data_IF_983241258995
#
_entry.id   IF_983241258995
#
_cell.length_a   1.000
_cell.length_b   1.000
_cell.length_c   1.000
_cell.angle_alpha   90.00
_cell.angle_beta   90.00
_cell.angle_gamma   90.00
#
_symmetry.space_group_name_H-M   'P 1'
#
loop_
_entity.id
_entity.type
_entity.pdbx_description
1 polymer ?
#
# COMPACT_ATOMS: atom_id res chain seq x y z
N UNK A 1 11.64 -3.97 -24.57
CA UNK A 1 13.27 -3.71 -24.28
C UNK A 1 13.39 -3.46 -22.21
N UNK A 2 14.03 -4.03 -21.93
CA UNK A 2 13.86 -3.80 -20.01
C UNK A 2 15.01 -2.31 -19.62
N UNK A 3 15.01 -1.07 -19.50
CA UNK A 3 15.21 -0.03 -19.57
C UNK A 3 15.81 -0.11 -17.48
N UNK A 4 17.44 -0.66 -17.34
CA UNK A 4 17.76 -0.51 -16.33
C UNK A 4 18.62 -2.05 -16.14
N UNK A 5 19.23 -1.99 -14.87
CA UNK A 5 19.84 -3.85 -14.17
C UNK A 5 18.58 -4.82 -14.12
N UNK A 6 18.88 -6.02 -14.46
CA UNK A 6 17.69 -6.78 -13.95
C UNK A 6 17.75 -6.94 -12.20
N UNK A 7 16.18 -7.10 -12.18
CA UNK A 7 16.31 -7.12 -10.37
C UNK A 7 16.74 -8.35 -9.62
N UNK A 8 17.25 -8.59 -8.48
CA UNK A 8 17.73 -9.09 -7.65
C UNK A 8 17.08 -10.01 -7.36
N UNK A 9 17.41 -11.54 -6.50
CA UNK A 9 16.59 -12.22 -6.17
C UNK A 9 15.84 -12.11 -4.92
N UNK A 10 17.01 -11.71 -4.19
CA UNK A 10 16.45 -11.08 -2.62
C UNK A 10 16.76 -9.41 -2.61
N UNK A 11 16.11 -9.00 -2.10
CA UNK A 11 16.01 -7.12 -1.78
C UNK A 11 15.31 -7.27 -0.50
N UNK A 12 15.36 -6.17 0.24
CA UNK A 12 15.25 -5.40 1.56
C UNK A 12 14.75 -4.46 0.66
N UNK A 13 13.48 -4.30 0.48
CA UNK A 13 12.77 -2.64 0.02
C UNK A 13 11.70 -2.54 1.46
N UNK A 14 11.42 -1.24 2.33
CA UNK A 14 10.05 -0.87 3.23
C UNK A 14 9.71 -0.28 1.78
N UNK A 15 8.22 -1.25 1.40
CA UNK A 15 7.64 -0.71 0.28
C UNK A 15 6.63 -0.46 0.82
N UNK A 16 5.71 1.27 0.91
CA UNK A 16 4.51 1.71 1.17
C UNK A 16 4.47 1.79 2.61
N UNK A 17 5.93 2.03 3.33
CA UNK A 17 5.16 2.56 4.73
C UNK A 17 4.95 4.39 4.46
N UNK A 18 3.26 4.59 4.77
CA UNK A 18 2.48 5.94 4.27
C UNK A 18 1.65 6.11 5.63
N UNK A 19 2.53 6.67 6.59
CA UNK A 19 1.50 7.20 7.88
C UNK A 19 0.82 7.99 7.44
N UNK A 20 -0.68 7.41 7.32
CA UNK A 20 -1.70 8.08 7.28
C UNK A 20 -2.18 9.31 7.84
N UNK A 21 -1.46 9.49 8.96
CA UNK A 21 -1.75 10.85 9.71
C UNK A 21 -1.17 11.97 9.26
N UNK A 22 0.54 11.39 9.15
CA UNK A 22 1.36 12.45 8.87
C UNK A 22 1.21 12.67 7.39
N UNK A 23 1.10 11.71 6.53
CA UNK A 23 1.24 11.71 5.16
C UNK A 23 -0.35 12.05 4.53
N UNK A 24 -1.43 12.54 5.55
CA UNK A 24 -2.68 12.88 4.94
C UNK A 24 -2.75 13.61 3.53
N UNK A 25 -1.92 14.68 3.72
CA UNK A 25 -2.32 15.58 2.63
C UNK A 25 -1.60 15.12 1.15
N UNK A 26 -0.22 14.57 1.62
CA UNK A 26 0.54 13.92 0.29
C UNK A 26 -0.54 12.52 -0.18
N UNK A 27 -1.11 12.47 0.85
CA UNK A 27 -2.06 11.15 0.52
C UNK A 27 -3.00 11.60 -0.75
N UNK A 28 -3.92 13.04 0.14
CA UNK A 28 -5.40 14.06 -0.91
C UNK A 28 -4.87 14.26 -1.98
N UNK A 29 -2.91 15.05 -1.97
CA UNK A 29 -2.53 15.67 -3.13
C UNK A 29 -2.34 14.00 -4.86
N UNK A 30 -2.24 13.03 -3.85
CA UNK A 30 -1.86 12.43 -4.99
C UNK A 30 -3.38 11.57 -5.42
N UNK A 31 -4.13 11.19 -4.75
CA UNK A 31 -5.32 10.64 -4.93
C UNK A 31 -6.36 11.45 -5.27
N UNK A 32 -6.15 12.64 -5.43
CA UNK A 32 -7.55 13.90 -5.54
C UNK A 32 -8.95 13.56 -4.31
N UNK A 33 -9.33 14.51 -3.84
CA UNK A 33 -10.38 14.49 -2.45
C UNK A 33 -11.35 13.85 -3.09
N UNK A 34 -11.75 14.37 -4.35
CA UNK A 34 -12.84 13.48 -5.38
C UNK A 34 -13.01 12.47 -5.30
N UNK A 35 -12.05 11.49 -5.58
CA UNK A 35 -12.01 10.07 -5.34
C UNK A 35 -11.71 9.40 -4.15
N UNK A 36 -11.35 10.20 -2.83
CA UNK A 36 -11.27 10.00 -1.52
C UNK A 36 -12.92 10.06 -0.90
N UNK A 37 -13.32 11.43 -1.32
CA UNK A 37 -15.03 11.53 -1.03
C UNK A 37 -15.94 10.63 -1.60
N UNK A 38 -15.72 10.02 -2.71
CA UNK A 38 -16.52 9.06 -3.81
C UNK A 38 -16.33 8.04 -2.61
N UNK A 39 -15.37 6.98 -2.70
CA UNK A 39 -14.77 6.07 -1.65
C UNK A 39 -15.30 6.00 -0.31
N UNK A 40 -15.49 6.91 0.08
CA UNK A 40 -16.32 7.07 1.93
C UNK A 40 -17.81 7.76 1.73
N UNK A 41 -18.10 7.68 0.30
CA UNK A 41 -19.33 7.97 0.18
C UNK A 41 -20.09 9.54 0.66
N UNK A 42 -19.50 9.91 0.77
CA UNK A 42 -19.77 11.74 1.48
C UNK A 42 -18.98 12.94 0.39
N UNK A 43 -19.71 14.00 0.67
CA UNK A 43 -19.21 15.04 0.21
C UNK A 43 -17.88 15.59 -0.02
N UNK A 44 -17.03 16.22 -1.10
CA UNK A 44 -16.14 16.52 -1.11
C UNK A 44 -15.46 17.59 0.03
N UNK A 45 -16.78 18.67 0.08
CA UNK A 45 -16.28 19.69 1.54
C UNK A 45 -16.32 18.78 2.97
N UNK A 46 -17.07 17.80 2.77
CA UNK A 46 -17.08 17.31 4.38
C UNK A 46 -15.93 16.24 4.17
N UNK A 47 -15.35 15.80 3.42
CA UNK A 47 -14.22 15.15 3.02
C UNK A 47 -13.17 15.78 4.03
N UNK A 48 -13.16 16.87 3.35
CA UNK A 48 -11.94 17.96 3.10
C UNK A 48 -11.97 18.67 5.12
N UNK A 49 -12.88 19.00 5.69
CA UNK A 49 -13.23 19.25 6.61
C UNK A 49 -12.46 18.18 7.81
N UNK A 50 -12.89 16.47 7.67
CA UNK A 50 -12.55 15.72 8.45
C UNK A 50 -10.93 15.37 7.71
N UNK A 51 -10.70 15.82 6.94
CA UNK A 51 -8.88 15.58 6.56
C UNK A 51 -8.39 16.85 7.32
N UNK A 52 -8.95 17.78 7.45
CA UNK A 52 -8.33 18.88 8.04
C UNK A 52 -8.23 18.65 9.45
N UNK A 53 -9.35 17.81 10.27
CA UNK A 53 -8.90 17.83 12.07
C UNK A 53 -8.27 16.60 11.96
N UNK A 54 -8.16 15.25 11.45
CA UNK A 54 -6.71 14.45 10.89
C UNK A 54 -5.83 14.64 10.91
N UNK A 55 -5.13 16.00 10.32
CA UNK A 55 -4.20 16.32 10.02
C UNK A 55 -3.35 17.73 11.04
N UNK A 56 -4.81 18.22 11.85
CA UNK A 56 -4.54 19.20 12.63
C UNK A 56 -3.91 18.23 14.11
N UNK A 57 -4.27 17.06 13.75
CA UNK A 57 -4.29 16.09 15.56
C UNK A 57 -4.08 14.92 14.92
N UNK A 58 -2.91 14.68 15.16
CA UNK A 58 -2.15 13.46 14.35
C UNK A 58 -2.49 11.99 15.68
N UNK A 59 -3.29 12.21 16.49
CA UNK A 59 -3.54 11.22 17.62
C UNK A 59 -5.12 11.09 17.47
N UNK A 60 -6.31 11.56 16.62
CA UNK A 60 -7.06 11.10 16.33
C UNK A 60 -7.28 10.03 15.88
N UNK A 61 -7.72 9.03 16.41
CA UNK A 61 -8.71 7.89 16.21
C UNK A 61 -9.98 8.47 15.07
N UNK A 62 -10.93 7.16 14.26
CA UNK A 62 -12.11 7.26 13.96
C UNK A 62 -12.71 7.03 15.04
N UNK A 63 -14.38 7.80 15.36
CA UNK A 63 -15.04 7.34 16.60
C UNK A 63 -16.32 7.39 16.20
N UNK A 64 -16.91 6.97 15.29
CA UNK A 64 -17.91 7.04 14.43
C UNK A 64 -17.96 6.43 13.04
N UNK A 65 -19.02 6.11 12.38
CA UNK A 65 -18.88 5.58 11.03
C UNK A 65 -18.62 6.37 10.27
N UNK A 66 -19.12 7.79 10.12
CA UNK A 66 -18.45 8.22 8.90
C UNK A 66 -16.87 8.94 8.93
N UNK A 67 -16.57 8.80 10.30
CA UNK A 67 -14.98 9.45 10.58
C UNK A 67 -14.12 7.78 10.07
N UNK A 68 -14.52 6.84 10.15
CA UNK A 68 -14.55 5.67 9.85
C UNK A 68 -14.25 5.07 8.54
N UNK A 69 -15.59 5.65 7.68
CA UNK A 69 -15.61 5.58 6.51
C UNK A 69 -14.44 6.36 5.48
N UNK A 70 -14.05 7.26 5.77
CA UNK A 70 -12.86 7.95 5.61
C UNK A 70 -11.71 7.98 6.28
N UNK A 71 -11.43 7.42 7.19
CA UNK A 71 -10.42 6.53 7.24
C UNK A 71 -9.92 5.53 6.80
N UNK A 72 -10.55 4.34 6.59
CA UNK A 72 -10.98 3.75 5.54
C UNK A 72 -10.29 3.91 3.85
N UNK A 73 -11.22 4.88 3.37
CA UNK A 73 -10.98 5.44 2.11
C UNK A 73 -9.30 5.84 2.01
N UNK A 74 -8.88 6.66 2.79
CA UNK A 74 -7.16 6.95 3.02
C UNK A 74 -6.77 6.13 2.95
N UNK A 75 -6.73 4.95 4.08
CA UNK A 75 -6.00 3.44 3.94
C UNK A 75 -5.67 3.76 2.55
N UNK A 76 -6.98 2.88 1.80
CA UNK A 76 -7.52 2.47 0.21
C UNK A 76 -5.96 3.41 -0.80
N UNK A 77 -6.16 4.34 -0.29
CA UNK A 77 -5.42 5.21 -1.58
C UNK A 77 -4.01 5.76 -1.06
N UNK A 78 -3.74 5.42 0.14
CA UNK A 78 -2.73 5.44 1.01
C UNK A 78 -1.81 3.95 0.26
N UNK A 79 -2.57 2.98 0.77
CA UNK A 79 -1.63 1.82 0.11
C UNK A 79 -1.39 1.85 -1.53
N UNK A 80 -2.95 1.88 -2.43
CA UNK A 80 -2.46 2.53 -4.09
C UNK A 80 -1.05 3.29 -3.85
N UNK A 81 -1.42 4.05 -2.94
CA UNK A 81 -0.33 5.48 -3.84
C UNK A 81 1.21 4.74 -2.90
N UNK A 82 1.06 4.22 -2.04
CA UNK A 82 2.80 3.70 -1.81
C UNK A 82 3.32 2.39 -2.93
N UNK A 83 1.76 1.28 -3.39
CA UNK A 83 2.54 0.37 -3.90
C UNK A 83 2.70 0.99 -5.51
N UNK A 84 2.21 2.37 -5.64
CA UNK A 84 2.51 3.00 -7.28
C UNK A 84 3.43 3.23 -7.33
N UNK A 85 4.30 4.48 -5.89
CA UNK A 85 5.51 4.59 -5.88
C UNK A 85 6.53 3.48 -5.91
N UNK A 86 6.45 2.90 -5.43
CA UNK A 86 7.14 1.31 -5.79
C UNK A 86 7.58 0.33 -7.03
N UNK A 87 6.18 0.31 -7.22
CA UNK A 87 5.90 -0.28 -8.51
C UNK A 87 6.74 0.34 -10.12
N UNK A 88 7.01 -0.49 -10.87
CA UNK A 88 7.57 0.03 -12.16
C UNK A 88 6.54 0.66 -12.98
N UNK A 89 6.84 1.05 -14.43
CA UNK A 89 5.72 1.05 -15.51
C UNK A 89 6.18 0.32 -16.71
N UNK A 90 5.56 0.40 -17.64
CA UNK A 90 5.33 0.13 -19.12
C UNK A 90 5.19 1.66 -19.76
N UNK A 91 6.06 2.08 -20.59
CA UNK A 91 5.88 3.38 -21.47
C UNK A 91 6.29 2.85 -22.71
N UNK A 92 6.04 3.74 -24.07
CA UNK A 92 6.10 3.21 -24.99
C UNK A 92 6.96 4.49 -25.29
N UNK A 93 7.88 3.78 -26.53
CA UNK A 93 9.31 4.30 -26.76
C UNK A 93 8.84 4.46 -28.53
N UNK A 94 9.36 5.27 -28.72
CA UNK A 94 9.15 5.14 -30.41
C UNK A 94 10.80 5.11 -30.99
N UNK A 95 11.66 4.23 -31.48
CA UNK A 95 12.33 3.61 -32.42
C UNK A 95 12.24 4.02 -34.22
N UNK A 96 13.51 4.00 -34.66
CA UNK A 96 13.38 3.87 -35.94
C UNK A 96 12.70 2.66 -36.60
N UNK A 97 12.60 1.51 -35.92
CA UNK A 97 11.96 0.34 -35.99
C UNK A 97 10.64 -0.01 -35.71
N UNK A 98 9.96 1.27 -34.98
CA UNK A 98 8.57 1.77 -34.95
C UNK A 98 8.50 1.66 -33.03
N UNK A 99 7.20 1.12 -33.16
CA UNK A 99 7.21 1.38 -31.59
C UNK A 99 7.65 -0.09 -30.67
N UNK A 100 8.02 0.42 -29.55
CA UNK A 100 8.72 -0.30 -28.39
C UNK A 100 8.44 0.14 -27.09
N UNK A 101 7.96 -1.22 -26.03
CA UNK A 101 7.45 -1.16 -24.89
C UNK A 101 9.14 -1.06 -24.12
N UNK A 102 9.24 0.19 -23.15
CA UNK A 102 10.05 -0.27 -22.28
C UNK A 102 9.66 -0.14 -21.05
N UNK A 103 10.07 -0.88 -20.23
CA UNK A 103 9.72 -1.25 -18.81
C UNK A 103 10.83 -0.44 -17.68
N UNK A 104 10.38 0.76 -17.25
CA UNK A 104 11.29 1.59 -15.87
C UNK A 104 10.69 1.02 -14.59
N UNK A 105 12.06 1.23 -13.56
CA UNK A 105 11.31 0.90 -12.36
C UNK A 105 10.70 -1.14 -12.35
N UNK A 106 10.48 -1.57 -11.22
CA UNK A 106 10.68 -2.69 -10.50
C UNK A 106 9.05 -3.26 -11.56
N UNK A 107 9.19 -4.57 -11.56
CA UNK A 107 8.25 -5.32 -12.23
C UNK A 107 7.51 -6.23 -10.76
N UNK A 108 6.93 -5.63 -10.04
CA UNK A 108 6.04 -6.28 -8.68
C UNK A 108 4.73 -7.48 -9.83
N UNK A 109 4.61 -7.51 -10.36
CA UNK A 109 3.38 -8.43 -11.24
C UNK A 109 3.37 -10.13 -10.95
N UNK A 110 4.14 -10.64 -10.58
CA UNK A 110 4.77 -11.49 -9.91
C UNK A 110 4.49 -11.49 -8.23
N UNK A 111 4.70 -10.46 -7.55
CA UNK A 111 4.88 -10.67 -5.88
C UNK A 111 3.41 -11.02 -5.82
N UNK A 112 2.97 -12.65 -4.90
CA UNK A 112 1.94 -13.25 -4.57
C UNK A 112 1.37 -13.36 -3.28
N UNK A 113 2.54 -12.55 -2.70
CA UNK A 113 2.17 -12.21 -0.88
C UNK A 113 2.44 -10.65 -0.35
N UNK A 114 1.15 -10.21 -0.10
CA UNK A 114 1.41 -9.10 0.48
C UNK A 114 1.34 -8.99 1.98
N UNK A 115 2.05 -8.39 2.98
CA UNK A 115 2.42 -8.76 4.50
C UNK A 115 1.85 -7.00 4.73
N UNK A 116 0.75 -6.88 5.74
CA UNK A 116 0.44 -5.85 6.22
C UNK A 116 0.25 -5.57 7.88
N UNK A 117 1.51 -4.78 7.89
CA UNK A 117 2.24 -4.19 9.46
C UNK A 117 1.70 -3.05 10.18
N UNK A 118 0.90 -2.50 11.20
CA UNK A 118 0.87 -1.47 11.87
C UNK A 118 -0.12 -0.77 11.16
N UNK A 119 -0.19 0.08 11.76
CA UNK A 119 -1.33 1.72 11.75
C UNK A 119 -3.14 1.26 11.98
N UNK A 120 -3.79 1.98 11.13
CA UNK A 120 -4.89 1.34 10.93
C UNK A 120 -5.50 0.18 10.62
N UNK A 121 -4.55 -0.26 9.58
CA UNK A 121 -4.45 -1.28 9.24
C UNK A 121 -4.50 -2.63 9.89
N UNK A 122 -4.67 -3.22 10.87
CA UNK A 122 -3.90 -4.12 11.87
C UNK A 122 -5.42 -4.22 12.84
N UNK A 123 -5.80 -2.85 12.91
CA UNK A 123 -7.45 -3.23 13.42
C UNK A 123 -8.69 -3.01 12.79
N UNK A 124 -8.16 -2.66 11.68
CA UNK A 124 -9.49 -2.52 10.50
C UNK A 124 -10.01 -4.11 10.69
N UNK A 125 -11.45 -4.41 10.40
CA UNK A 125 -11.61 -5.55 9.80
C UNK A 125 -11.99 -5.65 8.59
N UNK A 126 -11.79 -4.75 7.17
CA UNK A 126 -12.12 -4.03 5.97
C UNK A 126 -10.67 -4.46 5.38
N UNK A 127 -9.51 -5.50 6.23
CA UNK A 127 -7.95 -5.16 5.89
C UNK A 127 -7.59 -5.87 4.09
N UNK A 128 -8.63 -7.03 3.93
CA UNK A 128 -8.38 -7.25 3.17
C UNK A 128 -9.09 -6.47 1.39
N UNK A 129 -10.10 -5.36 1.96
CA UNK A 129 -10.49 -4.66 1.04
C UNK A 129 -9.34 -3.22 0.69
N UNK A 130 -8.65 -3.00 1.56
CA UNK A 130 -7.63 -1.85 2.06
C UNK A 130 -6.34 -2.45 1.11
N UNK A 131 -5.67 -3.67 1.38
CA UNK A 131 -5.41 -4.46 0.85
C UNK A 131 -4.80 -4.23 -0.99
N UNK A 132 -6.60 -4.56 -1.30
CA UNK A 132 -6.66 -4.72 -2.45
C UNK A 132 -6.32 -3.61 -3.64
N UNK A 133 -6.39 -2.29 -2.72
CA UNK A 133 -5.91 -1.36 -3.31
C UNK A 133 -3.78 -1.51 -4.00
N UNK A 134 -3.43 -2.28 -3.93
CA UNK A 134 -2.03 -2.69 -3.97
C UNK A 134 -1.97 -3.12 -5.38
N UNK A 135 -2.97 -3.97 -5.77
CA UNK A 135 -3.09 -4.59 -6.75
C UNK A 135 -3.01 -3.95 -8.24
N UNK A 136 -2.99 -4.80 -9.21
CA UNK A 136 -3.16 -4.29 -10.54
C UNK A 136 -4.54 -3.41 -10.42
N UNK A 137 -4.27 -2.50 -11.61
CA UNK A 137 -5.79 -1.72 -11.57
C UNK A 137 -6.23 -1.68 -13.10
N UNK A 138 -7.27 -1.92 -13.49
CA UNK A 138 -7.16 -1.29 -15.07
C UNK A 138 -7.36 -0.47 -15.53
N UNK A 139 -7.50 0.74 -14.71
CA UNK A 139 -7.66 1.86 -15.21
C UNK A 139 -6.24 2.44 -15.37
N UNK A 140 -5.52 1.98 -14.54
CA UNK A 140 -3.51 2.34 -15.05
C UNK A 140 -2.80 0.87 -15.66
N UNK A 141 -2.87 0.69 -16.39
CA UNK A 141 -2.71 -0.56 -17.63
C UNK A 141 -1.12 -0.71 -17.91
N UNK A 142 -0.11 0.51 -17.64
CA UNK A 142 0.85 0.56 -17.09
C UNK A 142 1.93 0.41 -16.31
N UNK A 143 1.01 0.09 -15.14
CA UNK A 143 1.60 0.07 -13.94
C UNK A 143 2.04 -1.88 -14.03
N UNK A 144 2.88 -1.39 -13.10
CA UNK A 144 3.56 -3.17 -12.55
C UNK A 144 3.39 -3.43 -11.40
N UNK A 145 2.49 -2.92 -11.11
CA UNK A 145 1.59 -3.78 -9.68
C UNK A 145 1.40 -4.83 -9.63
N UNK A 146 1.43 -5.79 -8.14
CA UNK A 146 0.98 -7.29 -8.17
C UNK A 146 -0.07 -7.63 -8.51
N UNK A 147 -0.49 -8.32 -9.66
CA UNK A 147 -1.96 -8.76 -10.61
C UNK A 147 -2.90 -9.48 -9.33
N UNK A 148 -1.90 -10.04 -8.55
CA UNK A 148 -2.54 -11.03 -7.45
C UNK A 148 -2.11 -11.36 -6.23
N UNK A 149 -2.45 -10.81 -5.13
CA UNK A 149 -1.82 -11.17 -4.10
C UNK A 149 -1.95 -11.94 -2.61
N UNK A 150 -2.01 -12.99 -2.07
CA UNK A 150 -2.49 -13.11 -0.29
C UNK A 150 -1.96 -11.90 -0.06
N UNK A 151 -2.84 -11.96 1.19
CA UNK A 151 -2.77 -10.38 1.99
C UNK A 151 -2.60 -11.13 3.66
N UNK A 152 -1.47 -10.97 4.19
CA UNK A 152 -1.24 -11.29 5.39
C UNK A 152 -1.48 -10.09 6.27
N UNK A 153 -1.66 -10.49 7.48
CA UNK A 153 -1.95 -9.51 8.27
C UNK A 153 -1.02 -9.42 10.07
N UNK A 154 -0.39 -8.98 10.18
CA UNK A 154 0.43 -8.35 11.79
C UNK A 154 -0.58 -8.05 12.41
N UNK A 155 -1.59 -9.01 13.03
CA UNK A 155 -2.27 -8.41 14.03
C UNK A 155 -1.98 -8.12 15.30
N UNK A 156 -0.81 -8.95 15.96
CA UNK A 156 0.04 -8.75 16.79
C UNK A 156 1.68 -7.58 16.91
N UNK A 157 1.46 -7.11 15.68
CA UNK A 157 2.87 -6.08 15.47
C UNK A 157 3.84 -6.97 15.39
N UNK A 158 4.42 -8.30 15.12
CA UNK A 158 5.45 -9.10 15.54
C UNK A 158 6.42 -8.95 14.89
N UNK A 159 6.23 -8.79 13.47
CA UNK A 159 7.01 -8.84 12.16
C UNK A 159 8.34 -7.54 13.04
N UNK A 160 8.48 -6.35 13.63
CA UNK A 160 9.63 -6.23 14.09
C UNK A 160 10.36 -6.52 15.29
N UNK A 161 9.81 -7.21 16.20
CA UNK A 161 10.49 -7.73 17.17
C UNK A 161 10.68 -9.30 16.50
N UNK A 162 10.58 -10.03 15.98
CA UNK A 162 11.03 -11.07 14.68
C UNK A 162 11.93 -10.91 14.04
N UNK A 163 11.98 -9.78 13.43
CA UNK A 163 13.21 -8.94 12.78
C UNK A 163 14.63 -8.99 13.78
N UNK A 164 14.34 -8.30 15.18
CA UNK A 164 15.28 -8.60 15.99
C UNK A 164 15.77 -10.15 16.11
N UNK A 165 14.48 -10.37 16.45
CA UNK A 165 15.19 -11.70 16.81
C UNK A 165 15.82 -12.82 16.12
N UNK A 166 15.85 -12.83 15.12
CA UNK A 166 16.35 -13.18 13.32
C UNK A 166 17.46 -13.02 13.00
N UNK A 167 18.11 -12.00 14.02
CA UNK A 167 19.66 -11.76 14.12
C UNK A 167 20.32 -12.89 14.30
N UNK A 168 19.80 -13.05 15.52
CA UNK A 168 20.32 -14.58 16.64
C UNK A 168 19.58 -16.12 16.09
N UNK A 169 18.16 -16.00 16.21
CA UNK A 169 17.42 -17.26 15.95
C UNK A 169 16.47 -16.90 14.70
N UNK A 170 17.28 -17.18 13.71
CA UNK A 170 16.41 -17.19 12.43
C UNK A 170 15.76 -18.04 12.45
N UNK A 171 15.42 -18.96 12.40
CA UNK A 171 14.60 -20.06 12.45
C UNK A 171 13.41 -20.33 12.99
N UNK A 172 13.91 -19.81 14.40
CA UNK A 172 12.32 -19.43 15.77
C UNK A 172 11.70 -18.35 15.14
N UNK A 173 12.37 -17.30 15.10
CA UNK A 173 11.55 -16.31 14.35
C UNK A 173 10.89 -16.28 13.24
N UNK A 174 11.44 -17.23 12.15
CA UNK A 174 10.59 -17.61 10.87
C UNK A 174 9.39 -18.60 11.75
N UNK A 175 9.14 -19.57 12.46
CA UNK A 175 8.06 -20.49 12.49
C UNK A 175 7.29 -19.11 13.42
N UNK A 176 7.69 -18.21 14.19
CA UNK A 176 6.75 -17.49 15.04
C UNK A 176 6.03 -16.74 13.93
N UNK A 177 6.53 -15.93 13.56
CA UNK A 177 5.85 -15.51 12.10
C UNK A 177 4.66 -16.21 11.31
N UNK A 178 4.99 -17.63 10.99
CA UNK A 178 4.28 -18.27 10.04
C UNK A 178 3.05 -19.09 11.12
N UNK A 179 3.16 -18.80 11.97
CA UNK A 179 2.30 -18.85 13.36
C UNK A 179 1.26 -17.81 13.29
N UNK A 180 1.75 -16.86 13.31
CA UNK A 180 1.75 -15.55 14.10
C UNK A 180 0.44 -14.95 13.11
N UNK A 181 0.80 -14.71 11.95
CA UNK A 181 0.66 -13.89 10.37
C UNK A 181 -0.74 -14.61 9.96
N UNK A 182 -1.97 -14.03 9.81
CA UNK A 182 -3.42 -14.85 9.55
C UNK A 182 -3.66 -14.09 8.05
N UNK A 183 -4.05 -15.01 7.53
CA UNK A 183 -4.84 -14.36 6.16
C UNK A 183 -5.80 -13.06 6.37
N UNK A 184 -5.95 -12.27 5.46
CA UNK A 184 -6.85 -11.18 5.96
C UNK A 184 -8.17 -11.68 5.57
#
# INVERSE_FOLDING_TARGET
MLKGLPEPYIKRTVEGDIGMRYSIRGIVDAAGIKTIAELAGMSEARAEEIISMFAANTDLLPTDDETERLDEALACMAVRTAVTRHAGRIEEAYSMMGTTYVQTGKDLRKVHKLVVTGGSLIHTTNTAKIASFALYDQKDPTSLRPLMADVLVDRKYIIAAMGLLSEKYPEQALSIMKQELCRA
#
